data_IF_086551907256
#
_entry.id   IF_086551907256
#
_cell.length_a   1.000
_cell.length_b   1.000
_cell.length_c   1.000
_cell.angle_alpha   90.00
_cell.angle_beta   90.00
_cell.angle_gamma   90.00
#
_symmetry.space_group_name_H-M   'P 1'
#
loop_
_entity.id
_entity.type
_entity.pdbx_description
1 polymer ?
#
# COMPACT_ATOMS: atom_id res chain seq x y z
N UNK A 1 29.87 16.00 -3.67
CA UNK A 1 28.24 15.84 -4.27
C UNK A 1 27.99 14.16 -4.57
N UNK A 2 27.08 13.53 -3.85
CA UNK A 2 27.00 12.64 -4.30
C UNK A 2 25.81 12.33 -4.33
N UNK A 3 24.57 12.49 -5.60
CA UNK A 3 23.60 12.24 -5.60
C UNK A 3 23.35 10.65 -5.85
N UNK A 4 22.73 10.11 -4.58
CA UNK A 4 22.32 9.09 -4.50
C UNK A 4 20.72 8.53 -5.42
N UNK A 5 20.66 8.46 -6.71
CA UNK A 5 19.92 8.19 -6.91
C UNK A 5 18.92 6.71 -6.04
N UNK A 6 18.23 7.25 -5.83
CA UNK A 6 16.72 6.23 -5.15
C UNK A 6 16.70 4.72 -6.11
N UNK A 7 16.93 3.86 -6.02
CA UNK A 7 16.49 2.88 -7.32
C UNK A 7 14.70 2.87 -7.20
N UNK A 8 14.60 3.53 -8.09
CA UNK A 8 12.87 3.32 -8.88
C UNK A 8 12.53 1.62 -9.01
N UNK A 9 12.06 0.93 -7.44
CA UNK A 9 11.30 -0.30 -8.20
C UNK A 9 9.98 -0.23 -8.66
N UNK A 10 9.89 -1.03 -9.95
CA UNK A 10 8.88 -0.72 -10.62
C UNK A 10 7.58 -1.18 -9.24
N UNK A 11 6.71 -0.34 -9.43
CA UNK A 11 5.22 -0.42 -8.31
C UNK A 11 4.24 -0.95 -9.35
N UNK A 12 3.61 -2.41 -8.90
CA UNK A 12 2.47 -3.12 -10.01
C UNK A 12 1.17 -2.67 -9.43
N UNK A 13 0.27 -2.16 -10.14
CA UNK A 13 -1.25 -1.90 -8.96
C UNK A 13 -2.12 -3.01 -10.20
N UNK A 14 -3.16 -3.54 -9.36
CA UNK A 14 -3.96 -4.36 -9.65
C UNK A 14 -5.70 -3.63 -9.22
N UNK A 15 -6.24 -3.55 -10.43
CA UNK A 15 -7.92 -3.58 -9.89
C UNK A 15 -8.58 -4.56 -9.90
N UNK A 16 -9.44 -5.13 -9.05
CA UNK A 16 -10.25 -6.44 -9.49
C UNK A 16 -11.67 -6.33 -9.36
N UNK A 17 -12.32 -6.09 -10.82
CA UNK A 17 -13.58 -5.68 -10.54
C UNK A 17 -14.87 -6.39 -9.87
N UNK A 18 -14.37 -7.45 -9.57
CA UNK A 18 -15.18 -8.66 -9.07
C UNK A 18 -15.84 -8.35 -7.53
N UNK A 19 -14.33 -7.81 -6.79
CA UNK A 19 -14.48 -7.42 -5.48
C UNK A 19 -14.10 -5.89 -5.04
N UNK A 20 -14.30 -5.12 -6.01
CA UNK A 20 -13.78 -3.74 -5.90
C UNK A 20 -12.61 -3.47 -5.16
N UNK A 21 -11.74 -4.23 -5.38
CA UNK A 21 -10.32 -3.83 -4.42
C UNK A 21 -9.44 -3.36 -5.41
N UNK A 22 -8.57 -2.66 -5.31
CA UNK A 22 -7.10 -1.86 -5.73
C UNK A 22 -6.00 -2.30 -5.05
N UNK A 23 -5.43 -2.87 -5.11
CA UNK A 23 -3.97 -3.64 -4.63
C UNK A 23 -3.01 -3.10 -5.23
N UNK A 24 -2.01 -2.24 -4.25
CA UNK A 24 -0.56 -1.46 -5.26
C UNK A 24 0.18 -2.51 -3.98
N UNK A 25 1.24 -2.96 -5.18
CA UNK A 25 2.31 -3.66 -4.61
C UNK A 25 4.27 -2.73 -4.93
N UNK A 26 4.68 -2.68 -3.34
CA UNK A 26 6.10 -1.65 -3.70
C UNK A 26 7.04 -2.98 -3.71
N UNK A 27 6.91 -4.17 -3.22
CA UNK A 27 8.05 -5.22 -3.48
C UNK A 27 7.20 -6.41 -3.89
N UNK A 28 8.33 -7.58 -4.48
CA UNK A 28 7.72 -8.99 -4.61
C UNK A 28 8.21 -9.92 -3.19
N UNK A 29 8.18 -9.08 -2.10
CA UNK A 29 8.25 -9.84 -0.88
C UNK A 29 6.58 -10.32 -0.38
N UNK A 30 7.00 -11.81 -0.12
CA UNK A 30 5.87 -12.67 0.80
C UNK A 30 4.79 -11.43 2.02
N UNK A 31 3.66 -11.35 1.61
CA UNK A 31 2.99 -10.85 2.64
C UNK A 31 2.85 -11.79 3.41
N UNK A 32 3.27 -11.55 5.23
CA UNK A 32 2.33 -12.41 6.13
C UNK A 32 1.72 -11.74 6.87
N UNK A 33 1.29 -10.35 7.03
CA UNK A 33 0.28 -10.26 7.80
C UNK A 33 -0.40 -8.86 7.11
N UNK A 34 -1.69 -8.72 7.42
CA UNK A 34 -2.37 -7.56 6.85
C UNK A 34 -3.03 -6.69 7.94
N UNK A 35 -3.54 -5.73 7.64
CA UNK A 35 -3.78 -4.80 8.48
C UNK A 35 -4.79 -3.67 8.26
N UNK A 36 -6.21 -3.63 8.68
CA UNK A 36 -6.99 -2.75 8.13
C UNK A 36 -6.31 -1.41 8.95
N UNK A 37 -5.98 -0.13 8.23
CA UNK A 37 -5.31 0.92 9.10
C UNK A 37 -6.64 2.18 9.61
N UNK A 38 -7.62 1.72 8.68
CA UNK A 38 -9.21 2.61 8.77
C UNK A 38 -10.10 1.83 7.79
N UNK A 39 -11.23 1.83 8.22
CA UNK A 39 -12.06 1.14 6.87
C UNK A 39 -11.93 1.94 5.70
N UNK A 40 -11.93 0.59 5.21
CA UNK A 40 -11.27 0.13 3.59
C UNK A 40 -10.17 0.53 2.73
N UNK A 41 -9.37 0.79 4.23
CA UNK A 41 -7.42 0.81 3.43
C UNK A 41 -6.70 -0.10 4.59
N UNK A 42 -6.22 -1.15 3.74
CA UNK A 42 -5.15 -2.24 4.06
C UNK A 42 -3.65 -2.00 3.84
N UNK A 43 -3.07 -2.40 4.95
CA UNK A 43 -1.75 -2.51 4.61
C UNK A 43 -1.11 -3.42 4.71
N UNK A 44 -0.17 -4.30 4.17
CA UNK A 44 -0.06 -5.17 3.93
C UNK A 44 1.60 -5.70 4.33
N UNK A 45 1.96 -6.29 5.38
CA UNK A 45 3.09 -6.49 5.95
C UNK A 45 3.91 -7.61 5.07
N UNK A 46 5.62 -7.44 4.71
CA UNK A 46 6.57 -8.33 4.74
C UNK A 46 6.67 -9.20 6.17
N UNK A 47 7.85 -9.93 5.93
CA UNK A 47 8.07 -10.84 7.34
C UNK A 47 9.48 -9.83 7.97
N UNK A 48 10.02 -9.01 7.90
CA UNK A 48 10.39 -8.15 8.45
C UNK A 48 9.71 -6.72 8.81
N UNK A 49 8.86 -6.49 8.76
CA UNK A 49 7.67 -6.19 9.36
C UNK A 49 7.70 -4.18 8.27
N UNK A 50 7.98 -4.71 6.93
CA UNK A 50 7.80 -3.46 6.20
C UNK A 50 6.76 -3.64 5.03
N UNK A 51 6.37 -2.62 4.49
CA UNK A 51 5.38 -2.46 3.77
C UNK A 51 5.61 -2.92 1.95
N UNK A 52 5.11 -4.03 2.22
CA UNK A 52 5.15 -4.69 0.85
C UNK A 52 3.92 -4.32 -0.03
N UNK A 53 2.83 -3.83 0.12
CA UNK A 53 1.72 -3.38 -0.33
C UNK A 53 0.37 -2.59 0.43
N UNK A 54 -0.17 -2.10 -0.50
CA UNK A 54 -1.40 -1.53 0.12
C UNK A 54 -2.98 -2.15 -0.63
N UNK A 55 -4.24 -2.12 0.00
CA UNK A 55 -5.42 -2.50 -0.62
C UNK A 55 -6.33 -1.19 -0.10
N UNK A 56 -6.99 -0.91 -1.27
CA UNK A 56 -8.43 -0.06 -1.17
C UNK A 56 -9.43 -0.84 -1.38
N UNK A 57 -10.06 -0.74 -0.29
CA UNK A 57 -11.85 -1.91 -0.42
C UNK A 57 -12.92 -0.88 -1.10
N UNK A 58 -13.77 -1.26 -1.53
CA UNK A 58 -14.51 -0.42 -2.10
C UNK A 58 -13.97 0.40 -3.18
N UNK A 59 -12.87 0.49 -4.11
CA UNK A 59 -12.04 1.13 -4.58
C UNK A 59 -12.82 2.33 -5.19
N UNK A 60 -13.81 1.73 -5.50
CA UNK A 60 -14.65 2.72 -6.93
C UNK A 60 -15.27 4.00 -5.74
N UNK A 61 -15.47 3.53 -4.73
CA UNK A 61 -16.73 4.37 -4.15
C UNK A 61 -15.71 5.04 -3.02
N UNK A 62 -14.41 4.47 -2.64
CA UNK A 62 -13.73 5.14 -1.49
C UNK A 62 -13.33 6.92 -1.96
N UNK A 63 -13.02 7.66 -0.71
CA UNK A 63 -12.64 8.98 -0.86
C UNK A 63 -11.27 8.58 0.69
N UNK A 64 -10.26 9.01 -0.62
CA UNK A 64 -9.17 9.35 0.15
C UNK A 64 -8.96 10.58 0.84
N UNK A 65 -8.64 11.31 1.84
CA UNK A 65 -8.29 12.43 2.12
C UNK A 65 -6.75 12.19 1.95
N UNK A 66 -6.37 13.17 0.87
CA UNK A 66 -5.05 13.25 0.45
C UNK A 66 -4.19 13.60 1.57
N UNK A 67 -4.10 13.96 2.70
CA UNK A 67 -3.74 14.41 3.83
C UNK A 67 -3.51 13.65 5.24
N UNK A 68 -4.54 12.48 5.09
CA UNK A 68 -4.92 12.48 6.64
C UNK A 68 -5.31 10.71 6.16
N UNK A 69 -4.73 9.99 5.05
CA UNK A 69 -5.42 8.70 4.71
C UNK A 69 -3.64 7.79 4.38
N UNK A 70 -3.15 8.85 3.28
CA UNK A 70 -1.67 8.26 3.06
C UNK A 70 -0.49 8.79 4.10
N UNK A 71 -0.73 9.94 4.82
CA UNK A 71 0.26 10.32 6.09
C UNK A 71 0.47 8.90 7.37
N UNK A 72 -0.56 8.12 7.93
CA UNK A 72 -0.80 7.13 8.50
C UNK A 72 0.70 5.91 7.98
N UNK A 73 0.33 5.71 6.89
CA UNK A 73 1.76 4.92 6.01
C UNK A 73 2.95 5.45 6.35
N UNK A 74 3.38 6.55 6.46
CA UNK A 74 4.59 7.17 6.90
C UNK A 74 5.33 6.81 8.50
N UNK A 75 4.02 7.27 9.40
CA UNK A 75 4.49 7.11 10.88
C UNK A 75 4.68 5.14 11.63
N UNK A 76 4.29 4.38 10.73
CA UNK A 76 4.41 3.17 11.09
C UNK A 76 5.63 2.27 11.00
N UNK A 77 6.61 3.06 10.26
CA UNK A 77 8.23 2.89 9.93
C UNK A 77 9.26 3.17 10.93
#
# INVERSE_FOLDING_TARGET
MSETSTPSHAVTGRYDTETDILSVRFTDAEVVESREIRPGLVVAYDAAGGIAGIEILDASSERLASDHDLRRLVVAA
#
